data_IF_215895747366
#
_entry.id   IF_215895747366
#
_cell.length_a   1.000
_cell.length_b   1.000
_cell.length_c   1.000
_cell.angle_alpha   90.00
_cell.angle_beta   90.00
_cell.angle_gamma   90.00
#
_symmetry.space_group_name_H-M   'P 1'
#
loop_
_entity.id
_entity.type
_entity.pdbx_description
1 polymer ?
#
# COMPACT_ATOMS: atom_id res chain seq x y z
N UNK A 1 -1.04 7.99 -38.95
CA UNK A 1 -0.03 6.97 -38.52
C UNK A 1 0.22 6.98 -37.04
N UNK A 2 0.16 7.53 -36.10
CA UNK A 2 0.63 7.77 -34.55
C UNK A 2 -0.55 7.28 -33.99
N UNK A 3 -1.59 7.22 -34.36
CA UNK A 3 -2.96 6.06 -33.67
C UNK A 3 -2.62 4.60 -33.50
N UNK A 4 -2.21 4.13 -35.40
CA UNK A 4 -2.18 2.89 -35.96
C UNK A 4 -0.64 2.50 -35.06
N UNK A 5 0.01 3.14 -34.82
CA UNK A 5 1.33 3.05 -34.01
C UNK A 5 1.30 2.26 -32.54
N UNK A 6 -0.13 3.47 -31.71
CA UNK A 6 -0.48 3.51 -30.57
C UNK A 6 -1.28 1.73 -30.05
N UNK A 7 -2.16 1.93 -31.24
CA UNK A 7 -2.91 0.58 -31.59
C UNK A 7 -2.20 -1.13 -31.34
N UNK A 8 -0.79 -0.91 -32.49
CA UNK A 8 0.11 -1.86 -32.59
C UNK A 8 0.92 -2.22 -31.34
N UNK A 9 1.48 -1.27 -30.75
CA UNK A 9 2.05 -1.29 -29.40
C UNK A 9 1.03 -1.94 -27.76
N UNK A 10 0.09 -1.66 -28.18
CA UNK A 10 -1.20 -2.15 -27.46
C UNK A 10 -1.66 -4.02 -27.86
N UNK A 11 -1.73 -3.88 -29.64
CA UNK A 11 -1.75 -4.94 -29.64
C UNK A 11 -0.59 -6.05 -29.61
N UNK A 12 0.73 -5.82 -29.69
CA UNK A 12 1.94 -6.39 -29.22
C UNK A 12 2.12 -6.93 -27.66
N UNK A 13 1.68 -5.49 -26.61
CA UNK A 13 1.42 -5.45 -24.94
C UNK A 13 0.58 -6.60 -24.84
N UNK A 14 -0.83 -6.29 -25.68
CA UNK A 14 -1.56 -7.82 -25.31
C UNK A 14 -1.64 -9.08 -26.02
N UNK A 15 -0.67 -9.09 -26.71
CA UNK A 15 -0.39 -10.49 -27.41
C UNK A 15 1.16 -11.24 -26.04
N UNK A 16 2.13 -10.16 -25.80
CA UNK A 16 2.50 -10.33 -24.91
C UNK A 16 2.41 -10.96 -23.60
N UNK A 17 1.32 -9.97 -23.06
CA UNK A 17 0.40 -10.55 -22.32
C UNK A 17 -0.39 -11.66 -22.14
N UNK A 18 -0.63 -12.21 -23.13
CA UNK A 18 -1.21 -13.40 -23.70
C UNK A 18 -0.13 -14.56 -23.46
N UNK A 19 0.55 -14.00 -23.64
CA UNK A 19 2.15 -15.41 -23.66
C UNK A 19 2.71 -15.51 -22.55
N UNK A 20 2.72 -14.21 -21.81
CA UNK A 20 4.10 -13.93 -19.87
C UNK A 20 2.34 -13.54 -19.27
N UNK A 21 1.13 -13.95 -19.45
CA UNK A 21 0.36 -13.47 -18.29
C UNK A 21 0.81 -13.97 -16.97
N UNK A 22 2.17 -13.90 -16.29
CA UNK A 22 1.79 -13.99 -14.85
C UNK A 22 0.76 -13.08 -14.31
N UNK A 23 0.04 -14.46 -14.00
CA UNK A 23 -1.36 -13.81 -13.47
C UNK A 23 -1.04 -12.49 -12.64
N UNK A 24 -1.57 -11.43 -12.89
CA UNK A 24 -1.46 -10.01 -12.10
C UNK A 24 -2.68 -10.36 -10.86
N UNK A 25 -2.57 -11.78 -10.28
CA UNK A 25 -3.19 -12.04 -9.05
C UNK A 25 -4.05 -10.63 -8.52
N UNK A 26 -5.34 -11.03 -8.16
CA UNK A 26 -6.88 -10.17 -8.16
C UNK A 26 -6.01 -9.46 -6.49
N UNK A 27 -5.23 -8.19 -6.57
CA UNK A 27 -5.36 -7.35 -5.53
C UNK A 27 -6.28 -7.00 -4.65
N UNK A 28 -6.73 -7.59 -3.81
CA UNK A 28 -8.24 -7.16 -2.71
C UNK A 28 -7.60 -6.18 -2.39
N UNK A 29 -9.18 -5.35 -2.64
CA UNK A 29 -9.23 -3.67 -2.42
C UNK A 29 -9.09 -3.59 -0.60
N UNK A 30 -8.55 -2.21 -0.81
CA UNK A 30 -8.00 -1.61 0.92
C UNK A 30 -6.36 -2.22 0.62
N UNK A 31 -5.71 -1.89 1.92
CA UNK A 31 -4.73 -1.84 2.56
C UNK A 31 -4.13 -2.23 3.51
N UNK A 32 -2.81 -3.12 3.95
CA UNK A 32 -2.09 -3.92 4.75
C UNK A 32 -2.14 -3.39 6.25
N UNK A 33 -2.91 -3.62 7.38
CA UNK A 33 -2.17 -2.47 8.29
C UNK A 33 -1.04 -2.72 8.63
N UNK A 34 -0.31 -1.46 9.23
CA UNK A 34 1.17 -1.31 9.43
C UNK A 34 1.05 -1.95 10.70
N UNK A 35 2.29 -2.81 10.91
CA UNK A 35 2.56 -3.74 12.19
C UNK A 35 2.99 -2.77 12.71
N UNK A 36 2.62 -2.36 13.90
CA UNK A 36 3.71 -2.09 15.41
C UNK A 36 4.24 -3.28 15.93
N UNK A 37 3.73 -4.76 15.45
CA UNK A 37 4.45 -5.97 16.19
C UNK A 37 5.72 -5.91 16.10
N UNK A 38 6.61 -6.01 17.51
CA UNK A 38 7.56 -5.93 17.97
C UNK A 38 8.29 -7.75 17.53
N UNK A 39 9.43 -7.66 16.77
CA UNK A 39 9.88 -8.77 16.34
C UNK A 39 10.06 -9.47 17.12
N UNK A 40 9.18 -10.72 17.76
CA UNK A 40 8.90 -11.66 18.22
C UNK A 40 10.47 -12.54 17.63
N UNK A 41 11.72 -12.70 18.01
CA UNK A 41 12.62 -13.53 17.72
C UNK A 41 12.12 -14.93 17.39
N UNK A 42 11.33 -15.90 16.41
CA UNK A 42 11.07 -16.76 16.15
C UNK A 42 11.08 -16.83 14.77
N UNK A 43 10.82 -18.24 14.11
CA UNK A 43 10.97 -18.77 12.29
C UNK A 43 10.05 -17.35 11.41
N UNK A 44 10.60 -17.36 10.54
CA UNK A 44 9.58 -16.06 9.70
C UNK A 44 8.50 -17.29 9.35
N UNK A 45 7.50 -17.30 9.42
CA UNK A 45 6.21 -18.13 8.87
C UNK A 45 5.61 -17.28 7.86
N UNK A 46 5.96 -17.79 6.63
CA UNK A 46 5.32 -17.64 5.25
C UNK A 46 4.08 -17.94 5.34
N UNK A 47 2.42 -17.26 5.69
CA UNK A 47 1.40 -18.38 5.78
C UNK A 47 0.30 -18.16 4.18
N UNK A 48 1.02 -16.99 3.57
CA UNK A 48 0.59 -16.98 1.99
C UNK A 48 1.26 -16.34 1.30
N UNK A 49 1.09 -15.91 -0.26
CA UNK A 49 2.09 -15.34 -0.88
C UNK A 49 1.46 -14.35 -1.61
N UNK A 50 -0.07 -14.19 -1.91
CA UNK A 50 -0.56 -13.67 -2.20
C UNK A 50 -1.83 -12.97 -1.70
N UNK A 51 -3.10 -11.82 -1.74
CA UNK A 51 -4.04 -11.95 -1.45
C UNK A 51 -4.92 -12.83 -1.78
N UNK A 52 -5.09 -13.52 -2.78
CA UNK A 52 -5.58 -14.62 -3.47
C UNK A 52 -5.72 -16.10 -2.38
N UNK A 53 -4.72 -16.53 -1.88
CA UNK A 53 -4.23 -16.74 -0.66
C UNK A 53 -5.56 -17.13 0.55
N UNK A 54 -5.96 -15.77 0.84
CA UNK A 54 -6.32 -15.34 2.07
C UNK A 54 -7.74 -15.73 1.37
N UNK A 55 -8.82 -16.29 3.06
CA UNK A 55 -10.17 -16.43 2.64
C UNK A 55 -10.08 -15.30 2.58
N UNK A 56 -12.30 -15.13 2.61
CA UNK A 56 -12.52 -13.84 2.15
C UNK A 56 -11.87 -12.50 1.33
N UNK A 57 -12.15 -11.15 2.40
CA UNK A 57 -11.44 -10.12 1.92
C UNK A 57 -10.20 -9.82 2.69
N UNK A 58 -9.55 -10.70 3.04
CA UNK A 58 -8.31 -10.68 3.91
C UNK A 58 -7.03 -10.70 2.67
N UNK A 59 -6.08 -9.57 3.27
CA UNK A 59 -5.23 -9.85 2.28
C UNK A 59 -3.71 -10.33 3.00
N UNK A 60 -2.88 -10.69 1.79
CA UNK A 60 -1.94 -11.03 2.24
C UNK A 60 -0.70 -9.94 2.73
N UNK A 61 -0.10 -9.95 4.44
CA UNK A 61 0.22 -8.97 4.86
C UNK A 61 1.46 -9.04 4.80
N UNK A 62 2.21 -8.19 5.18
CA UNK A 62 3.65 -8.46 6.26
C UNK A 62 3.57 -8.46 7.37
N UNK A 63 3.73 -9.58 8.14
CA UNK A 63 4.45 -8.91 9.54
C UNK A 63 5.65 -8.70 10.14
N UNK A 64 6.40 -8.48 9.41
CA UNK A 64 8.12 -7.78 10.25
C UNK A 64 8.97 -9.37 9.52
N UNK A 65 8.48 -10.55 9.50
CA UNK A 65 9.72 -11.33 9.17
C UNK A 65 8.76 -12.29 8.19
N UNK A 66 7.72 -12.30 8.08
CA UNK A 66 6.82 -13.07 6.95
C UNK A 66 5.78 -12.60 6.49
N UNK A 67 4.62 -13.52 6.00
CA UNK A 67 3.54 -13.11 5.81
C UNK A 67 2.32 -13.61 6.13
N UNK A 68 1.16 -12.93 6.25
CA UNK A 68 0.12 -13.44 7.18
C UNK A 68 -1.26 -12.86 6.45
N UNK A 69 -2.26 -13.55 6.37
CA UNK A 69 -3.25 -13.12 6.14
C UNK A 69 -4.30 -12.19 7.12
N UNK A 70 -4.59 -10.53 6.69
CA UNK A 70 -5.08 -9.74 7.70
C UNK A 70 -6.22 -8.71 7.39
N UNK A 71 -7.60 -8.41 8.13
CA UNK A 71 -8.07 -7.80 6.90
C UNK A 71 -7.54 -6.75 6.96
N UNK A 72 -8.13 -6.09 5.60
CA UNK A 72 -7.31 -5.07 4.86
C UNK A 72 -7.99 -3.34 5.94
N UNK A 73 -7.42 -2.75 6.23
CA UNK A 73 -7.83 -1.43 6.74
C UNK A 73 -8.34 -0.37 5.63
N UNK A 74 -9.58 0.60 5.50
CA UNK A 74 -9.83 1.33 4.32
C UNK A 74 -9.35 2.61 4.74
N UNK A 75 -8.67 2.63 3.51
CA UNK A 75 -8.06 4.44 3.70
C UNK A 75 -9.11 5.30 3.40
N UNK A 76 -8.81 6.01 3.97
CA UNK A 76 -9.19 7.75 3.92
C UNK A 76 -9.06 7.99 2.48
N UNK A 77 -10.00 8.68 1.60
CA UNK A 77 -9.80 9.24 0.79
C UNK A 77 -8.94 10.36 0.53
N UNK A 78 -8.24 10.44 -0.95
CA UNK A 78 -7.00 11.87 -1.14
C UNK A 78 -5.85 11.22 -1.08
N UNK A 79 -4.98 11.77 -1.12
CA UNK A 79 -3.35 11.66 -1.07
C UNK A 79 -2.40 12.71 0.15
N UNK A 80 -1.64 12.29 0.07
CA UNK A 80 -0.66 12.79 0.86
C UNK A 80 0.05 13.80 0.14
N UNK A 81 0.17 15.32 0.94
CA UNK A 81 0.84 16.18 -0.09
C UNK A 81 2.33 15.85 -0.13
N UNK A 82 2.84 15.96 -1.58
CA UNK A 82 4.00 15.12 -2.37
C UNK A 82 5.48 16.58 -1.43
N UNK A 83 4.95 17.40 -1.20
CA UNK A 83 6.02 18.32 -0.30
C UNK A 83 5.93 18.43 1.14
N UNK A 84 5.65 17.83 2.10
CA UNK A 84 5.72 17.70 3.48
C UNK A 84 7.34 19.35 3.65
N UNK A 85 6.94 20.52 3.66
CA UNK A 85 8.15 20.76 4.19
C UNK A 85 8.49 20.54 5.25
N UNK A 86 9.85 20.65 4.98
CA UNK A 86 10.54 19.11 5.71
C UNK A 86 10.58 19.81 6.96
N UNK A 87 10.35 18.98 8.17
CA UNK A 87 10.43 19.10 9.59
C UNK A 87 11.93 19.40 9.79
N UNK A 88 12.71 19.72 9.28
CA UNK A 88 14.20 19.11 9.86
C UNK A 88 14.30 20.12 11.31
N UNK A 89 13.39 20.82 11.69
CA UNK A 89 13.05 21.66 13.02
C UNK A 89 12.55 20.61 14.11
N UNK A 90 11.92 19.84 14.01
CA UNK A 90 11.25 18.92 15.09
C UNK A 90 11.57 17.47 14.69
N UNK A 91 12.14 16.94 16.02
CA UNK A 91 12.48 15.62 16.13
C UNK A 91 11.21 14.57 15.33
N UNK A 92 11.84 13.46 14.98
CA UNK A 92 11.21 12.17 14.51
C UNK A 92 10.01 11.73 15.70
N UNK A 93 8.86 12.26 15.22
CA UNK A 93 8.05 12.05 16.35
C UNK A 93 6.48 11.10 15.14
N UNK A 94 6.75 10.03 15.44
CA UNK A 94 5.47 9.19 15.38
C UNK A 94 3.87 9.54 15.90
N UNK A 95 3.41 10.09 14.97
CA UNK A 95 1.51 10.72 15.87
C UNK A 95 0.91 10.10 15.17
N UNK A 96 1.14 8.91 14.48
CA UNK A 96 -0.08 8.10 13.89
C UNK A 96 0.36 6.52 13.18
N UNK A 97 0.33 5.79 13.07
CA UNK A 97 0.67 4.32 12.37
C UNK A 97 -0.84 4.77 10.78
N UNK A 98 -1.95 4.98 11.01
CA UNK A 98 -2.95 4.81 9.84
C UNK A 98 -3.77 5.93 9.78
N UNK A 99 -4.36 6.43 8.53
CA UNK A 99 -5.12 7.01 8.33
C UNK A 99 -6.59 7.37 9.57
N UNK A 100 -6.81 6.21 10.16
CA UNK A 100 -8.04 6.52 11.18
C UNK A 100 -7.85 6.50 12.43
N UNK A 101 -5.82 6.69 12.97
CA UNK A 101 -6.03 7.84 13.86
C UNK A 101 -5.90 8.60 13.97
N UNK A 102 -5.75 9.29 12.43
CA UNK A 102 -5.97 10.96 12.72
C UNK A 102 -7.92 11.12 12.60
N UNK A 103 -7.69 12.41 13.16
CA UNK A 103 -9.20 12.94 13.17
C UNK A 103 -10.07 13.02 11.63
N UNK A 104 -11.45 12.95 11.67
CA UNK A 104 -12.09 13.43 10.70
C UNK A 104 -11.61 12.88 8.90
N UNK A 105 -10.85 13.54 8.19
CA UNK A 105 -10.85 13.54 7.06
C UNK A 105 -9.35 13.17 6.69
N UNK A 106 -8.35 13.80 8.13
CA UNK A 106 -6.93 13.62 7.69
C UNK A 106 -6.37 11.94 7.63
N UNK A 107 -5.33 12.22 6.96
CA UNK A 107 -4.44 11.09 6.53
C UNK A 107 -3.02 10.92 7.27
N UNK A 108 -3.03 9.70 7.75
CA UNK A 108 -1.39 9.97 8.20
C UNK A 108 -0.03 9.78 6.96
N UNK A 109 0.41 10.73 7.07
CA UNK A 109 1.36 11.36 6.30
C UNK A 109 2.74 11.51 6.67
N UNK A 110 3.78 10.37 5.99
CA UNK A 110 5.29 10.63 5.86
C UNK A 110 5.37 11.76 5.59
N UNK A 111 6.58 13.10 6.72
CA UNK A 111 7.03 14.05 6.97
C UNK A 111 8.67 13.90 7.19
N UNK A 112 9.05 12.82 6.41
CA UNK A 112 10.34 12.38 6.23
C UNK A 112 10.48 11.22 7.48
N UNK A 113 10.95 11.57 8.28
CA UNK A 113 12.02 10.32 9.86
C UNK A 113 10.40 10.35 10.48
N UNK A 114 9.50 10.62 10.50
CA UNK A 114 7.86 10.46 11.53
C UNK A 114 6.77 10.62 10.46
N UNK A 115 5.92 10.26 11.37
CA UNK A 115 4.45 10.37 10.53
C UNK A 115 3.00 11.66 11.46
N UNK A 116 2.56 12.16 10.63
CA UNK A 116 1.48 13.08 11.12
C UNK A 116 0.63 13.25 10.55
N UNK A 117 -1.03 13.44 11.19
CA UNK A 117 -1.98 13.73 10.28
C UNK A 117 -2.50 14.86 9.91
N UNK A 118 -2.50 14.77 8.04
CA UNK A 118 -2.63 16.18 7.56
C UNK A 118 -3.93 15.68 6.75
N UNK A 119 -4.46 17.30 6.09
CA UNK A 119 -5.76 16.83 5.52
C UNK A 119 -5.34 16.40 4.48
N UNK A 120 -6.03 15.98 3.62
CA UNK A 120 -5.75 15.25 2.21
C UNK A 120 -5.53 16.18 1.12
N UNK A 121 -4.42 16.00 -0.04
CA UNK A 121 -4.48 16.63 -0.63
C UNK A 121 -5.50 16.12 -1.90
N UNK A 122 -6.31 17.11 -2.75
CA UNK A 122 -6.76 16.39 -3.90
C UNK A 122 -5.91 17.00 -5.36
N UNK A 123 -5.78 15.95 -5.66
CA UNK A 123 -5.59 16.26 -7.11
C UNK A 123 -6.49 16.87 -8.55
#
# INVERSE_FOLDING_TARGET
KVISEIDLKKKIFFFFCRLFCMSAEPTKPGVCPRNDLEVAVSVCVEMCSHDGDCPKDEKCCSNGCGHQCMPPYKEKPGVCPKNPEVALLGGCVERCSHDRDCPKDEKCCSKGCGQQCMPPYRE
#
